data_IF_022062519722
#
_entry.id   IF_022062519722
#
_cell.length_a   1.000
_cell.length_b   1.000
_cell.length_c   1.000
_cell.angle_alpha   90.00
_cell.angle_beta   90.00
_cell.angle_gamma   90.00
#
_symmetry.space_group_name_H-M   'P 1'
#
loop_
_entity.id
_entity.type
_entity.pdbx_description
1 polymer ?
#
# COMPACT_ATOMS: atom_id res chain seq x y z
N UNK A 1 10.33 10.42 -17.11
CA UNK A 1 10.54 8.80 -16.43
C UNK A 1 11.78 9.60 -15.53
N UNK A 2 12.92 9.10 -16.48
CA UNK A 2 14.28 8.95 -15.16
C UNK A 2 14.23 10.18 -14.36
N UNK A 3 14.14 11.77 -13.99
CA UNK A 3 14.18 12.43 -13.04
C UNK A 3 13.17 12.38 -12.12
N UNK A 4 11.65 11.45 -12.64
CA UNK A 4 11.02 11.26 -11.66
C UNK A 4 11.44 10.05 -11.10
N UNK A 5 11.64 8.99 -11.72
CA UNK A 5 12.19 7.59 -10.64
C UNK A 5 13.43 8.35 -10.07
N UNK A 6 14.56 8.73 -10.00
CA UNK A 6 15.56 9.66 -9.22
C UNK A 6 15.24 10.21 -8.33
N UNK A 7 13.65 10.98 -8.11
CA UNK A 7 13.38 11.18 -6.80
C UNK A 7 12.60 11.16 -6.31
N UNK A 8 12.26 9.98 -6.68
CA UNK A 8 10.78 8.78 -5.78
C UNK A 8 12.15 7.32 -5.40
N UNK A 9 13.21 7.44 -5.86
CA UNK A 9 14.17 6.29 -5.80
C UNK A 9 15.14 6.81 -4.72
N UNK A 10 15.68 7.59 -5.17
CA UNK A 10 16.54 8.53 -4.30
C UNK A 10 16.23 8.90 -2.88
N UNK A 11 14.65 9.35 -3.12
CA UNK A 11 14.24 9.91 -2.06
C UNK A 11 13.88 9.51 -1.21
N UNK A 12 13.77 8.40 -1.50
CA UNK A 12 12.85 6.59 -0.79
C UNK A 12 14.30 5.84 -0.10
N UNK A 13 15.71 6.07 -1.05
CA UNK A 13 16.94 5.59 -0.04
C UNK A 13 17.12 6.72 1.37
N UNK A 14 17.44 7.85 0.65
CA UNK A 14 17.82 8.94 1.73
C UNK A 14 16.61 8.86 3.10
N UNK A 15 15.27 8.96 3.01
CA UNK A 15 14.47 8.82 3.82
C UNK A 15 13.89 7.49 4.35
N UNK A 16 14.36 6.77 4.18
CA UNK A 16 13.38 5.20 4.68
C UNK A 16 14.73 4.83 6.43
N UNK A 17 15.73 5.00 6.41
CA UNK A 17 16.49 4.98 7.81
C UNK A 17 15.44 6.17 8.54
N UNK A 18 14.91 6.72 8.37
CA UNK A 18 14.56 8.31 9.33
C UNK A 18 13.05 7.92 9.42
N UNK A 19 12.42 7.58 8.62
CA UNK A 19 10.81 6.91 9.06
C UNK A 19 10.12 6.43 7.93
N UNK A 20 9.79 5.10 7.54
CA UNK A 20 9.14 4.01 6.62
C UNK A 20 7.96 5.21 6.26
N UNK A 21 6.82 5.66 6.78
CA UNK A 21 5.72 6.14 6.16
C UNK A 21 5.87 7.57 5.86
N UNK A 22 7.27 8.57 5.72
CA UNK A 22 7.67 9.49 5.48
C UNK A 22 8.55 9.52 4.14
N UNK A 23 9.30 8.59 3.74
CA UNK A 23 10.30 8.04 3.08
C UNK A 23 9.59 7.99 1.36
N UNK A 24 7.93 7.47 2.06
CA UNK A 24 7.07 7.60 0.48
C UNK A 24 6.17 8.72 -0.23
N UNK A 25 5.82 9.23 0.87
CA UNK A 25 5.47 10.85 0.94
C UNK A 25 5.85 12.05 0.19
N UNK A 26 7.11 12.22 0.83
CA UNK A 26 7.91 13.26 1.09
C UNK A 26 8.30 13.11 -1.27
N UNK A 27 9.26 12.18 -1.51
CA UNK A 27 9.09 12.05 -2.82
C UNK A 27 8.13 11.80 -3.31
N UNK A 28 7.24 11.47 -3.41
CA UNK A 28 5.83 12.06 -4.22
C UNK A 28 5.20 13.17 -4.43
N UNK A 29 5.58 13.87 -3.03
CA UNK A 29 5.30 15.06 -3.20
C UNK A 29 6.15 15.88 -4.13
N UNK A 30 7.50 15.58 -4.16
CA UNK A 30 8.36 16.11 -4.62
C UNK A 30 8.29 15.55 -6.18
N UNK A 31 7.97 14.75 -6.47
CA UNK A 31 7.58 14.06 -7.82
C UNK A 31 6.68 14.76 -8.20
N UNK A 32 5.72 15.32 -7.74
CA UNK A 32 4.33 16.15 -8.32
C UNK A 32 4.74 17.37 -8.56
N UNK A 33 5.33 17.91 -7.88
CA UNK A 33 6.00 19.85 -7.87
C UNK A 33 6.83 19.11 -8.83
N UNK A 34 7.93 18.04 -8.96
CA UNK A 34 9.00 18.10 -10.89
C UNK A 34 7.81 18.51 -11.74
N UNK A 35 6.96 17.26 -11.85
CA UNK A 35 5.66 17.37 -12.95
C UNK A 35 5.54 18.62 -13.32
N UNK A 36 4.64 18.86 -12.06
CA UNK A 36 4.17 20.24 -12.59
C UNK A 36 5.13 21.65 -13.00
N UNK A 37 6.02 21.44 -12.78
CA UNK A 37 7.49 22.10 -12.83
C UNK A 37 7.62 22.05 -14.50
N UNK A 38 7.98 20.68 -14.60
CA UNK A 38 8.40 20.37 -16.23
C UNK A 38 7.70 20.30 -17.26
N UNK A 39 6.24 20.37 -16.67
CA UNK A 39 4.80 20.19 -17.48
C UNK A 39 4.88 22.22 -18.17
N UNK A 40 5.23 22.86 -17.28
CA UNK A 40 5.87 24.40 -17.77
C UNK A 40 6.81 24.54 -18.93
N UNK A 41 7.66 23.81 -19.01
CA UNK A 41 8.64 23.90 -20.26
C UNK A 41 7.93 23.63 -21.77
N UNK A 42 8.37 24.68 -22.38
CA UNK A 42 7.36 24.46 -23.86
C UNK A 42 7.47 23.29 -24.16
N UNK A 43 9.49 22.75 -24.24
CA UNK A 43 9.10 21.20 -24.73
C UNK A 43 8.08 19.64 -24.46
N UNK A 44 7.73 20.24 -23.19
CA UNK A 44 6.91 18.99 -22.97
C UNK A 44 5.64 19.20 -22.62
N UNK A 45 4.82 20.68 -23.58
CA UNK A 45 3.64 21.06 -23.55
C UNK A 45 2.68 20.40 -24.76
N UNK A 46 3.29 19.85 -25.52
CA UNK A 46 3.17 18.87 -26.17
C UNK A 46 2.73 17.58 -25.73
N UNK A 47 1.30 17.31 -26.06
CA UNK A 47 0.54 15.89 -25.46
C UNK A 47 1.08 14.86 -26.74
N UNK A 48 1.83 14.10 -26.11
CA UNK A 48 1.53 12.54 -26.96
C UNK A 48 1.16 11.49 -27.00
N UNK A 49 -0.01 11.83 -27.87
CA UNK A 49 -1.24 11.19 -28.02
C UNK A 49 -0.83 10.10 -29.18
N UNK A 50 -0.94 8.73 -29.32
CA UNK A 50 -1.30 7.67 -30.03
C UNK A 50 -2.42 7.60 -30.99
N UNK A 51 -2.52 8.14 -31.62
CA UNK A 51 -4.19 8.42 -32.56
C UNK A 51 -4.57 7.16 -32.80
N UNK A 52 -4.00 5.82 -33.06
CA UNK A 52 -4.91 4.43 -32.97
C UNK A 52 -5.07 3.55 -31.79
N UNK A 53 -4.83 4.49 -30.49
CA UNK A 53 -4.62 3.58 -29.24
C UNK A 53 -6.16 3.49 -29.17
N UNK A 54 -6.68 2.10 -29.07
CA UNK A 54 -8.25 2.14 -27.90
C UNK A 54 -7.85 2.57 -26.91
N UNK A 55 -6.68 2.64 -26.07
CA UNK A 55 -6.69 2.99 -24.62
C UNK A 55 -6.68 4.92 -24.41
N UNK A 56 -6.41 5.15 -25.48
CA UNK A 56 -6.85 6.56 -25.47
C UNK A 56 -8.37 7.18 -26.49
N UNK A 57 -8.91 6.31 -26.44
CA UNK A 57 -10.21 6.38 -26.68
C UNK A 57 -11.22 7.31 -25.52
N UNK A 58 -11.14 8.90 -25.81
CA UNK A 58 -11.82 9.71 -24.95
C UNK A 58 -13.07 9.10 -24.73
N UNK A 59 -13.20 8.85 -23.07
CA UNK A 59 -14.99 9.05 -22.74
C UNK A 59 -15.54 9.97 -23.59
N UNK A 60 -16.40 9.47 -24.03
CA UNK A 60 -17.62 10.91 -24.42
C UNK A 60 -17.71 11.59 -22.98
N UNK A 61 -17.67 12.76 -22.95
CA UNK A 61 -17.72 13.84 -21.98
C UNK A 61 -18.97 13.93 -21.03
N UNK A 62 -19.10 13.05 -20.50
CA UNK A 62 -20.62 12.61 -20.04
C UNK A 62 -21.04 14.23 -19.46
N UNK A 63 -21.46 14.80 -20.32
CA UNK A 63 -22.41 16.30 -20.84
C UNK A 63 -23.07 16.56 -18.95
N UNK A 64 -22.55 16.55 -18.27
CA UNK A 64 -23.09 16.94 -16.68
C UNK A 64 -23.21 17.93 -16.15
N UNK A 65 -24.57 18.19 -16.58
CA UNK A 65 -25.01 19.35 -15.84
C UNK A 65 -24.95 19.05 -14.35
N UNK A 66 -23.81 19.49 -13.94
CA UNK A 66 -23.32 19.69 -12.82
C UNK A 66 -23.18 20.99 -12.27
N UNK A 67 -23.23 21.43 -11.08
CA UNK A 67 -22.83 22.68 -10.32
C UNK A 67 -21.46 22.98 -10.41
N UNK A 68 -20.96 23.97 -11.59
CA UNK A 68 -19.71 24.11 -11.54
C UNK A 68 -18.90 24.28 -9.83
N UNK A 69 -18.32 23.23 -9.70
CA UNK A 69 -17.21 22.40 -8.57
C UNK A 69 -15.93 23.18 -8.74
N UNK A 70 -15.49 24.56 -7.94
CA UNK A 70 -13.87 24.05 -7.83
C UNK A 70 -12.91 23.49 -7.95
N UNK A 71 -11.93 23.46 -8.33
CA UNK A 71 -10.78 22.79 -8.50
C UNK A 71 -10.55 22.45 -6.83
N UNK A 72 -10.66 23.36 -5.58
CA UNK A 72 -10.35 23.12 -4.60
C UNK A 72 -11.14 22.09 -3.84
N UNK A 73 -12.49 22.65 -4.05
CA UNK A 73 -13.55 21.54 -3.73
C UNK A 73 -13.25 20.12 -3.79
N UNK A 74 -13.26 19.93 -5.34
CA UNK A 74 -13.09 18.63 -5.83
C UNK A 74 -11.82 17.63 -4.89
N UNK A 75 -11.09 18.23 -4.47
CA UNK A 75 -9.73 18.18 -4.27
C UNK A 75 -9.60 18.22 -2.57
N UNK A 76 -10.83 18.73 -1.84
CA UNK A 76 -11.09 18.56 -0.24
C UNK A 76 -10.86 16.87 0.26
N UNK A 77 -11.62 15.85 -0.34
CA UNK A 77 -11.43 14.85 0.27
C UNK A 77 -9.33 14.46 0.52
N UNK A 78 -8.56 14.81 -0.42
CA UNK A 78 -7.44 14.35 -0.48
C UNK A 78 -6.70 15.26 0.32
N UNK A 79 -7.40 16.83 0.41
CA UNK A 79 -6.68 17.61 1.82
C UNK A 79 -6.62 17.52 2.77
N UNK A 80 -7.82 16.76 3.28
CA UNK A 80 -8.48 16.09 4.47
C UNK A 80 -7.46 15.16 4.59
N UNK A 81 -7.58 14.39 3.86
CA UNK A 81 -6.92 12.82 4.11
C UNK A 81 -5.16 13.19 4.26
N UNK A 82 -4.44 14.14 3.65
CA UNK A 82 -3.44 14.71 3.52
C UNK A 82 -3.31 14.93 5.38
N UNK A 83 -4.07 16.24 5.31
CA UNK A 83 -3.75 17.27 6.68
C UNK A 83 -4.45 16.13 7.64
N UNK A 84 -5.15 14.89 8.02
CA UNK A 84 -5.21 13.99 8.81
C UNK A 84 -3.98 13.37 9.41
N UNK A 85 -3.81 12.63 7.74
CA UNK A 85 -2.15 11.60 8.04
C UNK A 85 -0.79 12.55 8.65
N UNK A 86 -0.59 13.53 8.31
CA UNK A 86 0.28 15.08 8.85
C UNK A 86 -0.07 14.55 10.69
N UNK A 87 -1.32 15.60 10.85
CA UNK A 87 -1.45 15.47 12.26
C UNK A 87 -0.78 13.94 12.94
N UNK A 88 -1.70 13.35 12.87
CA UNK A 88 -1.75 11.79 13.41
C UNK A 88 -0.53 11.35 13.35
N UNK A 89 -0.03 11.16 12.26
CA UNK A 89 1.46 10.40 12.28
C UNK A 89 2.94 11.20 12.61
N UNK A 90 2.83 12.62 12.30
CA UNK A 90 3.69 13.18 12.59
C UNK A 90 3.87 13.96 13.67
N UNK A 91 3.12 13.96 14.52
CA UNK A 91 2.54 14.76 15.72
C UNK A 91 3.02 14.01 16.84
N UNK A 92 4.04 13.62 17.62
CA UNK A 92 5.03 12.38 18.11
C UNK A 92 4.04 12.56 19.68
N UNK A 93 3.24 13.52 20.62
CA UNK A 93 2.22 13.10 21.00
C UNK A 93 0.86 12.60 20.46
N UNK A 94 0.03 13.25 19.73
CA UNK A 94 -0.75 12.34 19.07
C UNK A 94 -0.61 11.12 18.70
N UNK A 95 0.13 10.74 18.34
CA UNK A 95 1.15 9.35 17.27
C UNK A 95 0.59 8.51 18.52
N UNK A 96 1.29 8.93 19.71
CA UNK A 96 1.15 7.91 20.60
C UNK A 96 0.30 7.71 21.72
N UNK A 97 -0.74 8.54 21.58
CA UNK A 97 -2.30 8.81 22.27
C UNK A 97 -3.07 7.57 21.69
N UNK A 98 -3.08 8.15 20.09
CA UNK A 98 -3.55 6.70 18.95
C UNK A 98 -2.95 5.99 18.98
N UNK A 99 -1.51 5.42 18.72
CA UNK A 99 -1.06 4.02 19.08
C UNK A 99 -1.37 3.29 20.35
N UNK A 100 -1.70 3.73 21.24
CA UNK A 100 -2.10 2.72 22.59
C UNK A 100 -3.40 1.93 22.29
N UNK A 101 -4.02 2.25 21.45
CA UNK A 101 -5.39 1.29 20.99
C UNK A 101 -5.06 -0.06 20.25
N UNK A 102 -4.68 -0.74 20.51
CA UNK A 102 -3.78 -2.24 19.85
C UNK A 102 -5.31 -2.94 19.88
N UNK A 103 -5.58 -3.59 19.03
CA UNK A 103 -6.33 -4.58 18.58
C UNK A 103 -5.77 -6.19 18.14
N UNK A 104 -5.74 -7.01 18.57
CA UNK A 104 -4.67 -7.98 18.08
C UNK A 104 -5.41 -10.00 18.69
N UNK A 105 -4.86 -10.43 18.61
CA UNK A 105 -5.56 -11.99 18.32
C UNK A 105 -3.79 -12.88 19.33
N UNK A 106 -4.41 -13.24 20.22
CA UNK A 106 -3.39 -14.25 20.89
C UNK A 106 -3.81 -15.88 20.11
N UNK A 107 -1.57 -16.34 19.44
CA UNK A 107 -1.58 -17.45 19.36
C UNK A 107 -0.79 -18.08 20.25
N UNK A 108 -1.08 -19.48 20.80
CA UNK A 108 -0.58 -20.45 21.65
C UNK A 108 0.72 -20.86 20.94
N UNK A 109 1.60 -21.01 21.45
CA UNK A 109 2.62 -22.47 20.59
C UNK A 109 2.09 -23.25 20.50
N UNK A 110 2.82 -23.52 19.03
CA UNK A 110 2.05 -24.88 18.37
C UNK A 110 3.50 -25.60 17.62
N UNK A 111 3.32 -26.60 17.67
CA UNK A 111 4.32 -27.72 17.13
C UNK A 111 3.94 -28.79 16.57
N UNK A 112 4.52 -28.86 15.36
CA UNK A 112 3.87 -29.98 13.79
C UNK A 112 4.51 -31.17 14.30
N UNK A 113 4.00 -31.58 13.74
CA UNK A 113 4.56 -33.23 13.57
C UNK A 113 5.80 -33.55 13.01
N UNK A 114 6.37 -32.62 12.44
CA UNK A 114 7.82 -33.12 12.04
C UNK A 114 8.98 -32.05 12.88
N UNK A 115 8.31 -32.01 14.20
CA UNK A 115 9.10 -31.03 15.14
C UNK A 115 9.43 -29.65 15.02
N UNK A 116 8.91 -28.76 14.17
CA UNK A 116 8.77 -27.31 13.79
C UNK A 116 8.00 -26.51 14.78
N UNK A 117 8.96 -25.77 15.52
CA UNK A 117 8.10 -25.07 16.92
C UNK A 117 7.66 -23.94 15.81
N UNK A 118 6.70 -23.32 16.37
CA UNK A 118 6.27 -21.85 16.35
C UNK A 118 5.82 -21.21 17.57
N UNK A 119 6.78 -20.19 18.06
CA UNK A 119 6.16 -19.67 19.33
C UNK A 119 5.32 -19.36 19.24
N UNK A 120 4.65 -19.07 20.48
CA UNK A 120 3.78 -18.48 21.22
C UNK A 120 3.82 -16.72 20.72
N UNK A 121 2.31 -15.99 20.67
CA UNK A 121 2.65 -14.45 19.93
C UNK A 121 1.16 -14.20 20.77
N UNK A 122 1.53 -13.26 22.12
CA UNK A 122 0.69 -12.87 22.49
C UNK A 122 -0.13 -11.84 21.89
N UNK A 123 0.09 -11.08 21.23
CA UNK A 123 -0.56 -10.02 20.24
C UNK A 123 0.06 -10.69 18.89
N UNK A 124 -0.64 -11.20 17.93
CA UNK A 124 -0.28 -11.61 16.64
C UNK A 124 -0.99 -9.70 16.14
N UNK A 125 0.06 -9.41 14.95
CA UNK A 125 0.07 -8.16 14.56
C UNK A 125 -0.69 -6.76 14.25
N UNK A 126 -0.63 -6.62 15.71
CA UNK A 126 -1.45 -5.63 16.11
C UNK A 126 -1.85 -4.46 15.53
N UNK A 127 -3.36 -4.49 14.81
CA UNK A 127 -4.11 -3.59 14.78
C UNK A 127 -3.83 -2.83 15.50
N UNK A 128 -3.56 -1.12 15.36
CA UNK A 128 -3.80 0.02 15.55
C UNK A 128 -4.69 1.01 15.06
N UNK A 129 -6.57 0.91 14.90
CA UNK A 129 -6.96 0.99 14.10
C UNK A 129 -7.03 2.66 14.23
N UNK A 130 -7.04 3.66 14.84
CA UNK A 130 -7.02 4.85 15.05
C UNK A 130 -5.15 5.85 14.68
N UNK A 131 -4.30 4.86 13.99
CA UNK A 131 -3.50 5.53 13.27
C UNK A 131 -3.41 4.64 11.98
N UNK A 132 -4.36 4.14 11.49
CA UNK A 132 -4.49 3.15 10.46
C UNK A 132 -4.91 4.10 8.73
N UNK A 133 -4.17 3.89 8.30
CA UNK A 133 -4.65 4.94 6.77
C UNK A 133 -5.94 4.75 6.64
N UNK A 134 -6.95 3.72 6.66
CA UNK A 134 -8.24 3.47 6.46
C UNK A 134 -8.90 4.03 6.91
N UNK A 135 -8.69 4.27 8.10
CA UNK A 135 -9.36 5.27 9.84
C UNK A 135 -9.63 7.01 8.40
N UNK A 136 -8.42 7.21 8.46
CA UNK A 136 -8.02 8.40 7.84
C UNK A 136 -8.58 8.68 6.29
N UNK A 137 -8.43 7.54 5.53
CA UNK A 137 -9.85 7.53 4.18
C UNK A 137 -11.16 7.39 4.40
N UNK A 138 -11.69 6.91 5.19
CA UNK A 138 -13.20 6.97 5.91
C UNK A 138 -13.35 8.12 6.57
N UNK A 139 -12.78 8.65 7.58
CA UNK A 139 -12.75 9.97 8.56
C UNK A 139 -12.86 10.80 7.13
N UNK A 140 -11.59 11.11 5.73
CA UNK A 140 -12.03 12.22 5.20
C UNK A 140 -12.86 11.98 4.31
N UNK A 141 -13.07 10.69 3.71
CA UNK A 141 -14.76 10.30 2.95
C UNK A 141 -15.96 10.98 4.23
N UNK A 142 -15.94 10.62 5.72
CA UNK A 142 -17.15 11.52 5.56
C UNK A 142 -17.58 12.59 5.93
N UNK A 143 -16.18 13.32 5.89
CA UNK A 143 -16.51 14.72 6.55
C UNK A 143 -16.48 15.50 4.73
N UNK A 144 -15.53 15.13 3.61
CA UNK A 144 -16.56 15.58 2.44
C UNK A 144 -17.94 15.39 1.72
N UNK A 145 -18.21 14.03 2.20
CA UNK A 145 -19.70 13.78 1.76
C UNK A 145 -20.48 15.03 2.87
N UNK A 146 -20.07 14.92 3.96
CA UNK A 146 -21.32 15.98 4.84
C UNK A 146 -20.69 17.87 4.01
N UNK A 147 -19.54 17.56 3.61
CA UNK A 147 -19.73 19.14 2.91
C UNK A 147 -20.26 19.04 1.89
N UNK A 148 -19.88 18.23 1.18
CA UNK A 148 -20.89 18.23 -0.65
C UNK A 148 -22.39 18.26 -0.38
N UNK A 149 -22.50 17.41 0.85
CA UNK A 149 -24.30 17.81 1.05
C UNK A 149 -24.75 18.94 0.91
N UNK A 150 -24.15 19.81 2.17
CA UNK A 150 -24.48 21.31 2.49
C UNK A 150 -24.28 22.01 1.66
N UNK A 151 -23.49 21.89 0.44
CA UNK A 151 -23.34 22.58 -0.68
C UNK A 151 -24.08 21.88 -1.51
N UNK A 152 -24.70 21.31 -1.71
CA UNK A 152 -25.70 20.97 -2.51
C UNK A 152 -24.96 20.23 -3.96
N UNK A 153 -23.71 19.82 -4.18
CA UNK A 153 -22.76 19.14 -4.88
C UNK A 153 -23.18 17.66 -5.17
N UNK A 154 -24.12 17.06 -4.14
CA UNK A 154 -24.75 15.52 -4.27
C UNK A 154 -26.28 15.74 -4.96
N UNK A 155 -26.22 14.95 -5.63
CA UNK A 155 -27.82 14.85 -5.95
C UNK A 155 -28.54 13.11 -4.88
N UNK A 156 -29.71 13.49 -4.68
CA UNK A 156 -30.35 12.65 -3.92
C UNK A 156 -30.18 11.07 -4.13
N UNK A 157 -29.71 10.58 -3.28
CA UNK A 157 -29.35 9.10 -3.14
C UNK A 157 -27.40 8.74 -3.71
N UNK A 158 -26.85 9.74 -4.01
CA UNK A 158 -25.55 9.41 -4.02
C UNK A 158 -24.69 8.85 -3.73
N UNK A 159 -24.94 9.23 -1.92
CA UNK A 159 -24.34 8.56 -0.93
C UNK A 159 -24.52 7.07 -0.89
N UNK A 160 -26.25 6.88 -0.83
CA UNK A 160 -26.84 5.07 -1.22
C UNK A 160 -25.98 4.70 -2.10
N UNK A 161 -25.98 5.05 -3.26
CA UNK A 161 -25.19 4.97 -3.98
C UNK A 161 -23.67 4.50 -4.40
N UNK A 162 -22.87 5.23 -3.76
CA UNK A 162 -21.45 5.45 -3.15
C UNK A 162 -21.15 3.85 -2.22
N UNK A 163 -22.39 4.23 -1.22
CA UNK A 163 -22.04 3.37 -0.45
C UNK A 163 -22.15 1.61 -0.56
N UNK A 164 -23.23 1.48 -1.70
CA UNK A 164 -23.32 0.07 -1.80
C UNK A 164 -22.72 -0.45 -3.23
N UNK A 165 -22.06 0.52 -4.20
CA UNK A 165 -20.78 0.10 -4.73
C UNK A 165 -19.40 -0.36 -3.92
N UNK A 166 -19.47 0.24 -2.95
CA UNK A 166 -18.09 0.08 -2.09
C UNK A 166 -18.12 -1.02 -1.46
N UNK A 167 -19.30 -1.46 -0.87
CA UNK A 167 -19.38 -2.47 -0.41
C UNK A 167 -19.50 -3.94 -1.40
N UNK A 168 -20.04 -3.54 -2.40
CA UNK A 168 -20.22 -4.59 -3.75
C UNK A 168 -18.03 -5.24 -3.95
N UNK A 169 -17.95 -3.53 -4.27
CA UNK A 169 -16.50 -4.01 -4.41
C UNK A 169 -15.44 -4.35 -3.52
N UNK A 170 -15.72 -3.93 -2.21
CA UNK A 170 -14.60 -4.17 -0.86
C UNK A 170 -14.66 -5.76 -0.72
N UNK A 171 -16.40 -6.64 -0.64
CA UNK A 171 -16.27 -7.87 -0.12
C UNK A 171 -15.60 -8.64 -0.99
N UNK A 172 -15.05 -8.80 -2.46
CA UNK A 172 -14.59 -9.69 -3.30
C UNK A 172 -13.12 -9.19 -3.15
N UNK A 173 -12.74 -8.16 -2.71
CA UNK A 173 -11.14 -7.59 -2.22
C UNK A 173 -11.02 -8.24 -0.49
N UNK A 174 -11.83 -8.03 -0.05
CA UNK A 174 -11.63 -8.50 1.83
C UNK A 174 -11.40 -10.08 1.71
N UNK A 175 -12.10 -10.57 0.80
CA UNK A 175 -12.00 -12.72 0.65
C UNK A 175 -10.72 -12.88 -0.11
N UNK A 176 -10.40 -12.38 -0.89
CA UNK A 176 -9.35 -12.54 -1.38
C UNK A 176 -7.83 -12.13 -0.65
N UNK A 177 -8.00 -10.92 0.12
CA UNK A 177 -6.94 -10.44 1.00
C UNK A 177 -6.71 -11.61 2.29
N UNK A 178 -7.45 -11.91 2.66
CA UNK A 178 -7.95 -12.57 3.95
C UNK A 178 -7.77 -14.15 3.76
N UNK A 179 -7.82 -14.61 2.52
CA UNK A 179 -7.87 -15.64 2.05
C UNK A 179 -5.65 -15.87 1.93
N UNK A 180 -5.35 -14.92 1.56
CA UNK A 180 -3.78 -14.66 1.32
C UNK A 180 -3.24 -14.86 2.50
N UNK A 181 -4.00 -14.29 3.65
CA UNK A 181 -3.24 -14.31 4.55
C UNK A 181 -3.19 -15.23 5.84
N UNK A 182 -4.35 -16.15 5.54
CA UNK A 182 -4.40 -17.12 6.17
C UNK A 182 -3.90 -18.09 5.61
N UNK A 183 -3.61 -18.09 4.05
CA UNK A 183 -2.23 -19.29 3.49
C UNK A 183 -1.10 -19.06 3.84
N UNK A 184 -0.98 -18.14 3.75
CA UNK A 184 0.65 -17.22 4.45
C UNK A 184 0.71 -17.67 5.66
N UNK A 185 0.33 -17.47 6.33
CA UNK A 185 0.27 -18.01 8.03
C UNK A 185 0.19 -19.44 8.26
N UNK A 186 -0.61 -20.47 7.08
CA UNK A 186 -0.59 -21.43 7.44
C UNK A 186 0.62 -22.46 6.58
N UNK A 187 1.01 -21.72 5.76
CA UNK A 187 2.22 -22.23 5.22
C UNK A 187 3.64 -21.72 6.24
N UNK A 188 3.96 -20.24 6.64
CA UNK A 188 4.77 -20.32 7.87
C UNK A 188 4.65 -21.22 9.22
N UNK A 189 3.60 -21.55 9.61
CA UNK A 189 3.46 -22.43 11.29
C UNK A 189 3.54 -23.79 11.12
N UNK A 190 3.23 -24.19 9.33
CA UNK A 190 3.68 -25.93 9.03
C UNK A 190 4.67 -25.93 8.98
N UNK A 191 5.37 -25.22 8.64
CA UNK A 191 7.47 -24.96 8.39
C UNK A 191 7.61 -25.36 6.68
N UNK A 192 6.02 -24.88 6.04
CA UNK A 192 6.73 -24.96 4.37
C UNK A 192 7.25 -23.78 4.08
N UNK A 193 6.89 -22.81 4.35
CA UNK A 193 7.86 -21.59 3.93
C UNK A 193 9.54 -22.00 4.51
N UNK A 194 10.26 -22.46 5.73
CA UNK A 194 11.35 -23.15 5.77
C UNK A 194 11.64 -23.75 4.66
N UNK A 195 10.99 -25.31 4.33
CA UNK A 195 11.59 -25.99 3.90
C UNK A 195 11.99 -26.02 1.85
N UNK A 196 10.94 -24.53 1.52
CA UNK A 196 11.04 -24.22 0.01
C UNK A 196 12.35 -23.02 0.24
N UNK A 197 12.30 -22.27 1.37
CA UNK A 197 13.41 -21.54 1.70
C UNK A 197 14.88 -22.37 1.70
N UNK A 198 14.60 -23.56 2.31
CA UNK A 198 16.09 -24.55 2.27
C UNK A 198 16.59 -24.82 1.12
N UNK A 199 15.57 -25.21 0.19
CA UNK A 199 15.54 -25.85 -1.07
C UNK A 199 16.11 -24.87 -1.83
N UNK A 200 15.39 -23.87 -2.18
CA UNK A 200 16.09 -22.36 -2.99
C UNK A 200 17.33 -21.98 -2.69
N UNK A 201 17.88 -21.75 -1.37
CA UNK A 201 19.10 -21.66 -1.18
C UNK A 201 20.07 -22.20 -1.23
N UNK A 202 20.38 -23.73 -0.83
CA UNK A 202 20.84 -24.98 -1.56
C UNK A 202 21.25 -24.99 -2.63
N UNK A 203 20.50 -24.63 -3.90
CA UNK A 203 20.54 -24.49 -4.93
C UNK A 203 21.31 -23.04 -5.47
N UNK A 204 20.88 -22.04 -4.76
CA UNK A 204 21.48 -20.79 -5.39
C UNK A 204 22.33 -20.41 -4.20
N UNK A 205 22.70 -20.76 -3.06
CA UNK A 205 23.21 -20.12 -2.16
C UNK A 205 23.70 -18.13 -1.64
N UNK A 206 24.20 -18.03 -1.61
CA UNK A 206 24.46 -16.42 -1.34
C UNK A 206 24.47 -15.41 -2.97
N UNK A 207 24.34 -16.08 -4.13
CA UNK A 207 23.51 -16.09 -5.19
C UNK A 207 22.04 -15.47 -5.14
N UNK A 208 21.15 -15.69 -4.47
CA UNK A 208 19.65 -15.89 -4.29
C UNK A 208 19.43 -13.89 -3.49
N UNK A 209 20.63 -13.34 -2.83
CA UNK A 209 20.16 -11.98 -2.92
C UNK A 209 20.20 -11.07 -3.87
N UNK A 210 20.89 -11.70 -5.00
CA UNK A 210 20.57 -11.10 -6.54
C UNK A 210 19.53 -10.95 -7.09
N UNK A 211 18.54 -12.64 -6.99
CA UNK A 211 17.84 -13.24 -7.52
C UNK A 211 15.89 -12.42 -7.01
N UNK A 212 16.56 -12.38 -5.61
CA UNK A 212 15.34 -11.95 -5.00
C UNK A 212 15.00 -10.68 -5.39
N UNK A 213 14.89 -9.82 -6.42
CA UNK A 213 14.22 -9.18 -6.86
C UNK A 213 13.08 -9.67 -7.60
N UNK A 214 13.86 -10.53 -8.44
CA UNK A 214 13.00 -11.06 -9.18
C UNK A 214 11.87 -12.71 -9.07
N UNK A 215 11.79 -12.64 -7.69
CA UNK A 215 11.12 -13.43 -6.73
C UNK A 215 9.98 -12.65 -6.41
N UNK A 216 10.38 -11.30 -5.95
CA UNK A 216 9.12 -10.38 -5.69
C UNK A 216 8.87 -9.96 -6.94
N UNK A 217 9.23 -9.60 -8.12
CA UNK A 217 8.65 -9.13 -9.20
C UNK A 217 7.95 -10.80 -9.68
N UNK A 218 8.08 -11.62 -9.93
CA UNK A 218 7.20 -12.91 -10.41
C UNK A 218 6.10 -13.16 -9.10
N UNK A 219 6.20 -12.63 -8.11
CA UNK A 219 5.50 -12.83 -6.82
C UNK A 219 4.28 -11.49 -7.24
N UNK A 220 4.95 -10.74 -7.84
CA UNK A 220 4.19 -9.30 -7.82
C UNK A 220 2.89 -9.71 -9.60
N UNK A 221 3.72 -10.38 -10.50
CA UNK A 221 2.78 -10.47 -11.74
C UNK A 221 1.88 -11.51 -11.49
N UNK A 222 2.30 -12.90 -10.71
CA UNK A 222 1.01 -13.65 -10.48
C UNK A 222 -0.16 -13.00 -10.08
N UNK A 223 -0.12 -11.93 -8.82
CA UNK A 223 -1.15 -11.86 -7.69
C UNK A 223 -1.76 -10.72 -8.54
N UNK A 224 -1.02 -9.84 -9.40
CA UNK A 224 -1.16 -8.38 -9.97
C UNK A 224 -1.46 -7.25 -8.75
N UNK A 225 -0.43 -7.21 -7.98
CA UNK A 225 -0.39 -6.95 -6.77
C UNK A 225 0.70 -6.77 -5.86
N UNK A 226 1.24 -5.75 -5.59
CA UNK A 226 2.54 -5.74 -4.90
C UNK A 226 2.02 -6.36 -3.25
N UNK A 227 1.18 -5.38 -2.70
CA UNK A 227 0.58 -5.78 -1.92
C UNK A 227 0.59 -7.59 -1.36
N UNK A 228 -0.11 -8.10 -1.99
CA UNK A 228 -0.44 -9.58 -2.40
C UNK A 228 0.78 -10.34 -2.51
N UNK A 229 1.73 -10.20 -3.07
CA UNK A 229 2.72 -10.77 -3.18
C UNK A 229 3.86 -10.21 -2.21
N UNK A 230 4.01 -9.27 -1.39
CA UNK A 230 4.78 -9.53 -0.07
C UNK A 230 3.57 -9.96 0.95
N UNK A 231 2.61 -9.91 0.83
CA UNK A 231 1.52 -11.08 2.28
C UNK A 231 2.15 -12.55 1.62
N UNK A 232 2.22 -13.03 0.56
CA UNK A 232 2.67 -14.12 0.01
C UNK A 232 4.11 -14.62 0.59
N UNK A 233 4.65 -14.04 -0.21
CA UNK A 233 6.38 -14.19 0.07
C UNK A 233 7.32 -13.30 0.45
N UNK A 234 7.23 -12.28 1.55
CA UNK A 234 7.81 -11.79 2.13
C UNK A 234 8.13 -12.69 3.31
N UNK A 235 7.42 -13.27 3.96
CA UNK A 235 8.22 -14.39 4.95
C UNK A 235 9.16 -15.55 4.50
N UNK A 236 8.83 -16.05 3.04
CA UNK A 236 9.88 -16.67 2.04
C UNK A 236 11.15 -15.68 2.05
N UNK A 237 11.16 -14.50 2.09
CA UNK A 237 12.42 -13.98 1.54
C UNK A 237 13.06 -13.23 3.00
N UNK A 238 12.78 -13.62 4.34
CA UNK A 238 12.79 -13.24 5.34
C UNK A 238 13.55 -14.35 5.91
N UNK A 239 12.70 -15.57 6.13
CA UNK A 239 13.59 -16.79 6.22
C UNK A 239 14.60 -17.24 4.95
N UNK A 240 14.62 -16.74 3.91
CA UNK A 240 16.04 -17.05 3.19
C UNK A 240 16.89 -16.34 3.65
N UNK A 241 16.71 -15.01 3.56
CA UNK A 241 17.61 -14.01 3.96
C UNK A 241 18.41 -14.68 5.32
N UNK A 242 17.57 -15.39 6.59
CA UNK A 242 18.14 -15.39 7.81
C UNK A 242 18.62 -17.00 7.17
N UNK A 243 18.77 -17.82 6.58
CA UNK A 243 19.79 -18.90 6.42
C UNK A 243 20.95 -18.82 5.62
N UNK A 244 20.89 -17.38 4.81
CA UNK A 244 22.09 -16.94 4.36
C UNK A 244 22.67 -16.10 5.06
N UNK A 245 22.81 -15.81 6.55
CA UNK A 245 23.06 -14.93 7.32
C UNK A 245 23.18 -13.28 6.70
N UNK A 246 22.22 -13.10 6.14
CA UNK A 246 22.02 -11.83 5.62
C UNK A 246 21.07 -10.87 6.46
N UNK A 247 20.67 -9.84 6.03
CA UNK A 247 19.81 -8.88 7.16
C UNK A 247 18.62 -9.14 6.41
N UNK A 248 17.54 -9.65 6.68
CA UNK A 248 16.45 -9.65 5.84
C UNK A 248 15.65 -8.55 5.36
N UNK A 249 16.09 -7.13 6.21
CA UNK A 249 15.74 -6.23 5.20
C UNK A 249 16.14 -5.94 4.12
N UNK A 250 17.32 -6.18 3.83
CA UNK A 250 18.21 -6.25 2.46
C UNK A 250 17.17 -7.12 1.51
N UNK A 251 16.65 -8.21 1.97
CA UNK A 251 16.04 -9.24 1.05
C UNK A 251 14.75 -8.33 0.22
N UNK A 252 14.09 -8.09 1.68
CA UNK A 252 12.66 -7.13 1.52
C UNK A 252 12.49 -6.21 0.84
N UNK A 253 13.53 -5.13 0.92
CA UNK A 253 13.69 -4.36 -0.14
C UNK A 253 13.82 -4.15 -1.18
N UNK A 254 14.69 -4.91 -2.04
CA UNK A 254 14.75 -5.33 -3.26
C UNK A 254 13.95 -6.18 -4.20
#
# INVERSE_FOLDING_TARGET
>A
VLILSLIMGGGQLLLAPVNSTICFFIPAALALGAVIFISRIPRFHRAWAMEDSKIMEMHEEVSAERAPMSFHQAFLPYYLLTALTIVCLLIPPINRVLSMWKLGLSFPETVTGYGYVTAAEGLFSPLKPLTYAGTFLVLSSIISIVYYQKHGFLKTGAVQNVWSRTVKKCIPSTIAITSLIVMAKFMSSSGQIYVLSKGVIQLMGRYYVILAPIFGMVGAFITSSNMSSNILLGNFQVTAAELIHVEPAITCAL
#
